data_IF_497294937260
#
_entry.id   IF_497294937260
#
_cell.length_a   1.000
_cell.length_b   1.000
_cell.length_c   1.000
_cell.angle_alpha   90.00
_cell.angle_beta   90.00
_cell.angle_gamma   90.00
#
_symmetry.space_group_name_H-M   'P 1'
#
loop_
_entity.id
_entity.type
_entity.pdbx_description
1 polymer ?
#
# COMPACT_ATOMS: atom_id res chain seq x y z
N UNK A 1 -21.94 -14.31 -1.94
CA UNK A 1 -21.22 -13.90 -1.30
C UNK A 1 -20.47 -12.71 -1.50
N UNK A 2 -21.16 -11.37 -1.09
CA UNK A 2 -20.61 -10.38 -2.13
C UNK A 2 -19.04 -9.94 -0.59
N UNK A 3 -17.74 -10.05 -1.20
CA UNK A 3 -16.80 -9.35 -0.31
C UNK A 3 -17.02 -7.57 -0.66
N UNK A 4 -17.45 -7.12 0.43
CA UNK A 4 -17.22 -5.34 0.05
C UNK A 4 -15.58 -5.64 -0.09
N UNK A 5 -15.35 -5.56 -1.45
CA UNK A 5 -13.64 -4.89 -1.50
C UNK A 5 -13.49 -2.99 -0.60
N UNK A 6 -12.74 -3.28 0.31
CA UNK A 6 -12.75 -1.84 0.94
C UNK A 6 -10.94 -1.48 0.80
N UNK A 7 -11.43 0.01 0.17
CA UNK A 7 -10.35 0.57 -0.44
C UNK A 7 -8.74 1.02 1.02
N UNK A 8 -7.88 1.12 0.06
CA UNK A 8 -6.65 1.18 1.16
C UNK A 8 -6.62 2.62 1.86
N UNK A 9 -6.18 2.61 2.83
CA UNK A 9 -5.82 3.86 3.32
C UNK A 9 -4.58 4.47 3.71
N UNK A 10 -4.36 5.41 3.34
CA UNK A 10 -2.88 6.16 3.10
C UNK A 10 -2.79 7.04 4.72
N UNK A 11 -1.78 6.82 5.14
CA UNK A 11 -1.39 7.39 6.17
C UNK A 11 -0.35 8.59 6.29
N UNK A 12 -0.01 9.96 6.49
CA UNK A 12 0.77 10.15 6.24
C UNK A 12 2.05 10.44 7.48
N UNK A 13 2.92 9.99 6.73
CA UNK A 13 4.41 9.95 7.60
C UNK A 13 5.48 11.11 7.34
N UNK A 14 5.70 10.93 6.58
CA UNK A 14 6.26 12.61 5.87
C UNK A 14 6.10 13.00 4.47
N UNK A 15 6.74 14.01 4.06
CA UNK A 15 6.00 14.81 2.78
C UNK A 15 6.63 13.25 1.52
N UNK A 16 7.36 12.75 2.00
CA UNK A 16 8.00 11.68 0.90
C UNK A 16 7.23 10.24 1.22
N UNK A 17 6.63 10.24 2.26
CA UNK A 17 6.13 8.82 2.55
C UNK A 17 4.93 8.61 3.28
N UNK A 18 3.98 7.92 3.00
CA UNK A 18 2.70 7.44 3.48
C UNK A 18 2.76 6.18 3.98
N UNK A 19 2.42 5.94 4.98
CA UNK A 19 2.29 4.41 4.97
C UNK A 19 1.12 3.64 4.44
N UNK A 20 0.44 2.54 4.14
CA UNK A 20 -0.28 1.89 3.27
C UNK A 20 -0.69 1.06 4.56
N UNK A 21 -2.20 0.86 4.49
CA UNK A 21 -3.20 0.35 5.25
C UNK A 21 -4.11 -0.56 4.71
N UNK A 22 -4.61 -1.54 5.02
CA UNK A 22 -5.67 -2.22 4.72
C UNK A 22 -6.93 -1.68 5.52
N UNK A 23 -8.22 -1.78 4.66
CA UNK A 23 -9.54 -1.38 6.03
C UNK A 23 -9.60 -1.70 7.44
N UNK A 24 -8.98 -3.15 7.32
CA UNK A 24 -8.66 -3.67 9.10
C UNK A 24 -8.04 -2.73 9.69
N UNK A 25 -6.75 -1.61 8.79
CA UNK A 25 -5.74 -1.80 9.72
C UNK A 25 -4.65 -2.16 9.45
N UNK A 26 -4.48 -3.08 9.22
CA UNK A 26 -3.23 -3.72 8.80
C UNK A 26 -2.42 -3.57 7.76
N UNK A 27 -0.76 -2.16 8.32
CA UNK A 27 0.18 -2.16 7.37
C UNK A 27 0.41 -3.55 6.44
N UNK A 28 0.58 -2.80 4.85
CA UNK A 28 1.06 -3.68 3.60
C UNK A 28 1.76 -3.06 2.89
N UNK A 29 2.70 -2.03 3.14
CA UNK A 29 3.75 -1.53 2.44
C UNK A 29 3.23 0.34 2.79
N UNK A 30 4.45 0.93 1.79
CA UNK A 30 4.92 2.36 2.15
C UNK A 30 4.32 3.13 0.70
N UNK A 31 3.78 3.83 0.58
CA UNK A 31 4.11 4.67 -0.82
C UNK A 31 5.11 5.65 -0.32
N UNK A 32 6.09 5.76 -1.01
CA UNK A 32 7.54 6.42 -0.88
C UNK A 32 7.59 6.87 -2.69
N UNK A 33 7.99 8.31 -2.05
CA UNK A 33 8.58 9.29 -3.25
C UNK A 33 10.01 9.37 -3.59
N UNK A 34 10.29 8.73 -4.65
CA UNK A 34 11.53 8.48 -5.04
C UNK A 34 11.52 9.36 -6.72
N UNK A 35 12.53 10.75 -6.32
CA UNK A 35 12.43 11.77 -7.41
C UNK A 35 11.32 12.07 -7.90
N UNK A 36 10.96 12.43 -8.70
CA UNK A 36 9.34 12.86 -9.24
C UNK A 36 8.50 11.74 -9.11
N UNK A 37 8.28 10.54 -8.51
CA UNK A 37 7.51 9.38 -8.91
C UNK A 37 7.25 8.52 -7.26
N UNK A 38 5.66 8.81 -7.24
CA UNK A 38 5.60 7.63 -5.51
C UNK A 38 5.84 6.17 -6.23
N UNK A 39 6.16 5.54 -5.21
CA UNK A 39 5.76 4.20 -5.93
C UNK A 39 5.44 3.47 -4.38
N UNK A 40 4.60 2.23 -4.65
CA UNK A 40 4.38 1.38 -3.84
C UNK A 40 5.75 0.40 -3.10
N UNK A 41 5.80 0.22 -1.90
CA UNK A 41 6.88 -0.11 -1.47
C UNK A 41 6.26 -1.42 -0.85
N UNK A 42 6.21 -2.43 -1.27
CA UNK A 42 4.92 -3.73 -0.49
C UNK A 42 6.13 -3.94 1.22
N UNK A 43 5.48 -4.18 2.31
CA UNK A 43 5.71 -4.81 3.83
C UNK A 43 5.02 -5.70 4.37
N UNK A 44 5.86 -7.06 4.28
CA UNK A 44 5.23 -7.86 5.02
C UNK A 44 5.60 -7.97 6.21
N UNK A 45 4.68 -8.96 7.50
CA UNK A 45 5.62 -9.42 8.34
C UNK A 45 5.63 -10.84 8.48
N UNK A 46 6.22 -11.21 9.22
CA UNK A 46 6.89 -13.03 9.62
C UNK A 46 5.69 -12.66 10.93
N UNK A 47 6.11 -14.20 11.36
CA UNK A 47 5.12 -15.11 12.77
C UNK A 47 5.61 -14.03 13.63
N UNK A 48 7.16 -13.57 13.53
CA UNK A 48 7.44 -12.93 15.03
C UNK A 48 7.30 -11.48 14.85
N UNK A 49 6.59 -10.80 13.98
CA UNK A 49 6.18 -9.68 13.97
C UNK A 49 7.59 -9.09 13.02
N UNK A 50 8.64 -9.08 12.46
CA UNK A 50 9.77 -8.67 11.73
C UNK A 50 9.67 -8.33 10.41
N UNK A 51 9.85 -7.03 9.83
CA UNK A 51 9.55 -6.73 8.76
C UNK A 51 10.36 -7.34 7.67
N UNK A 52 9.41 -7.76 7.11
CA UNK A 52 9.72 -8.39 5.10
C UNK A 52 9.59 -7.42 4.38
N UNK A 53 11.08 -6.71 3.84
CA UNK A 53 10.67 -5.50 2.88
C UNK A 53 10.92 -6.18 1.53
N UNK A 54 9.76 -5.48 0.87
CA UNK A 54 8.97 -6.27 -0.41
C UNK A 54 8.00 -7.27 0.15
N UNK A 55 7.76 -8.30 0.74
CA UNK A 55 6.84 -8.80 1.09
C UNK A 55 5.69 -8.32 1.59
N UNK A 56 4.88 -9.49 2.08
CA UNK A 56 3.23 -9.67 2.47
C UNK A 56 2.43 -10.06 1.10
N UNK A 57 0.90 -9.49 1.19
CA UNK A 57 0.53 -9.89 0.70
C UNK A 57 -0.10 -9.34 -0.99
N UNK A 58 0.52 -8.21 -0.77
CA UNK A 58 1.42 -7.23 -2.05
C UNK A 58 1.96 -7.22 -2.35
N UNK A 59 3.12 -7.94 -2.47
CA UNK A 59 3.90 -8.04 -2.93
C UNK A 59 4.28 -8.19 -4.63
N UNK A 60 3.66 -8.71 -5.18
CA UNK A 60 3.52 -8.65 -6.84
C UNK A 60 3.48 -7.02 -7.55
N UNK A 61 2.58 -6.45 -6.31
CA UNK A 61 2.69 -5.20 -6.83
C UNK A 61 3.57 -4.11 -6.14
N UNK A 62 4.90 -4.62 -5.86
CA UNK A 62 5.96 -3.53 -4.98
C UNK A 62 6.60 -2.71 -6.69
N UNK A 63 6.76 -2.05 -6.32
CA UNK A 63 7.45 -0.39 -7.46
C UNK A 63 6.15 -0.02 -8.31
N UNK A 64 4.62 -0.62 -7.70
CA UNK A 64 3.54 0.19 -8.32
C UNK A 64 4.04 1.63 -8.58
N UNK A 65 3.98 2.13 -9.23
CA UNK A 65 3.83 3.44 -9.68
C UNK A 65 2.56 4.14 -9.41
N UNK A 66 2.14 5.69 -8.69
CA UNK A 66 1.27 6.27 -8.59
C UNK A 66 1.93 8.31 -8.72
N UNK A 67 1.06 8.79 -9.32
CA UNK A 67 1.28 9.77 -9.67
C UNK A 67 0.97 10.86 -8.32
N UNK A 68 0.15 10.57 -7.90
CA UNK A 68 0.11 11.03 -6.20
C UNK A 68 0.06 10.29 -5.16
N UNK A 69 -0.05 10.67 -3.73
CA UNK A 69 -0.66 9.96 -2.80
C UNK A 69 -1.81 10.34 -2.92
N UNK A 70 -2.49 9.18 -3.83
CA UNK A 70 -3.89 8.68 -3.35
C UNK A 70 -4.06 7.79 -3.28
N UNK A 71 -5.49 7.38 -2.21
CA UNK A 71 -5.69 6.20 -2.00
C UNK A 71 -6.21 5.46 -3.04
N UNK A 72 -7.30 6.05 -3.85
CA UNK A 72 -8.55 5.36 -4.68
C UNK A 72 -7.13 5.16 -6.15
N UNK A 73 -6.51 5.52 -6.36
CA UNK A 73 -5.59 5.50 -7.65
C UNK A 73 -5.34 4.18 -7.27
N UNK A 74 -4.44 4.10 -6.03
CA UNK A 74 -3.44 3.23 -6.05
C UNK A 74 -4.07 2.10 -5.41
N UNK A 75 -5.31 1.94 -4.65
CA UNK A 75 -6.20 0.87 -4.56
C UNK A 75 -6.84 0.34 -6.00
N UNK A 76 -7.01 1.09 -6.86
CA UNK A 76 -7.42 0.58 -8.28
C UNK A 76 -6.33 -0.06 -8.80
N UNK A 77 -5.02 0.60 -8.97
CA UNK A 77 -3.94 -0.32 -9.57
C UNK A 77 -3.33 -1.53 -8.85
N UNK A 78 -3.88 -1.81 -7.48
CA UNK A 78 -3.56 -2.88 -6.63
C UNK A 78 -4.52 -3.79 -6.46
N UNK A 79 -5.48 -3.82 -6.99
CA UNK A 79 -6.83 -4.65 -7.24
C UNK A 79 -7.66 -4.74 -6.64
N UNK A 80 -7.72 -3.64 -5.26
CA UNK A 80 -8.46 -3.48 -4.02
C UNK A 80 -9.53 -2.00 -4.59
N UNK A 81 -10.46 -2.88 -5.89
CA UNK A 81 -11.23 -1.56 -6.27
C UNK A 81 -12.99 -1.73 -5.29
N UNK A 82 -12.76 -0.54 -4.24
CA UNK A 82 -14.78 -0.22 -3.85
C UNK A 82 -15.14 -0.51 -5.14
N UNK A 83 -16.44 -1.52 -5.14
CA UNK A 83 -17.27 -1.66 -5.41
C UNK A 83 -18.15 -0.37 -5.10
#
# INVERSE_FOLDING_TARGET
>A
MNQAVSALKLIWVNANVHSVHLPDVSHVGNLKRIGSIWKFKAVGYDAAGNVLAGGGPLTEQHNTECAAPDAAELSAKLGLLAQ
#
